data_IF_854604585237
#
_entry.id   IF_854604585237
#
_cell.length_a   1.000
_cell.length_b   1.000
_cell.length_c   1.000
_cell.angle_alpha   90.00
_cell.angle_beta   90.00
_cell.angle_gamma   90.00
#
_symmetry.space_group_name_H-M   'P 1'
#
loop_
_entity.id
_entity.type
_entity.pdbx_description
1 polymer ?
#
# COMPACT_ATOMS: atom_id res chain seq x y z
N UNK A 1 21.35 21.77 -22.55
CA UNK A 1 21.57 21.28 -21.18
C UNK A 1 20.25 19.95 -20.91
N UNK A 2 20.92 18.81 -20.32
CA UNK A 2 19.63 17.85 -19.87
C UNK A 2 19.04 18.56 -18.90
N UNK A 3 17.73 17.84 -19.29
CA UNK A 3 16.52 18.46 -19.10
C UNK A 3 16.11 17.53 -17.45
N UNK A 4 15.82 16.14 -17.78
CA UNK A 4 15.86 14.87 -16.95
C UNK A 4 16.58 13.86 -16.91
N UNK A 5 16.30 12.98 -15.96
CA UNK A 5 17.94 11.92 -16.39
C UNK A 5 16.94 10.81 -15.96
N UNK A 6 17.16 10.08 -16.92
CA UNK A 6 16.66 8.35 -16.70
C UNK A 6 17.04 7.62 -15.69
N UNK A 7 16.62 6.82 -14.85
CA UNK A 7 17.40 5.83 -13.67
C UNK A 7 16.45 4.40 -14.50
N UNK A 8 17.24 3.86 -14.70
CA UNK A 8 16.85 2.36 -15.09
C UNK A 8 17.66 1.27 -14.26
N UNK A 9 16.93 0.72 -13.05
CA UNK A 9 17.86 0.39 -12.10
C UNK A 9 17.98 -1.75 -13.14
N UNK A 10 19.32 -1.89 -13.27
CA UNK A 10 19.00 -3.75 -13.09
C UNK A 10 19.69 -4.36 -12.83
N UNK A 11 19.17 -5.92 -13.20
CA UNK A 11 19.21 -7.36 -12.43
C UNK A 11 19.28 -8.27 -13.18
N UNK A 12 20.73 -8.19 -14.37
CA UNK A 12 20.18 -9.76 -15.32
C UNK A 12 19.07 -8.97 -16.42
N UNK A 13 19.30 -7.97 -17.18
CA UNK A 13 17.93 -7.26 -18.12
C UNK A 13 18.91 -7.56 -19.30
N UNK A 14 19.94 -8.27 -19.82
CA UNK A 14 20.86 -8.12 -21.33
C UNK A 14 19.90 -7.94 -22.14
N UNK A 15 18.91 -8.96 -22.28
CA UNK A 15 17.75 -9.01 -23.19
C UNK A 15 17.22 -8.21 -23.62
N UNK A 16 16.86 -7.25 -22.71
CA UNK A 16 15.93 -5.78 -22.93
C UNK A 16 16.72 -4.27 -23.17
N UNK A 17 18.27 -4.38 -23.19
CA UNK A 17 18.86 -3.10 -22.69
C UNK A 17 18.49 -2.46 -24.07
N UNK A 18 19.09 -3.18 -25.15
CA UNK A 18 19.01 -2.55 -26.82
C UNK A 18 18.01 -2.28 -26.93
N UNK A 19 16.37 -2.78 -27.04
CA UNK A 19 15.61 -2.68 -27.00
C UNK A 19 14.85 -1.20 -26.63
N UNK A 20 15.33 -1.62 -24.95
CA UNK A 20 14.76 -0.36 -24.19
C UNK A 20 15.23 0.57 -24.72
N UNK A 21 16.61 0.90 -24.94
CA UNK A 21 17.50 1.93 -25.53
C UNK A 21 16.99 2.81 -27.52
N UNK A 22 16.53 1.71 -27.54
CA UNK A 22 16.06 1.74 -28.87
C UNK A 22 15.20 2.79 -29.25
N UNK A 23 13.76 2.20 -28.29
CA UNK A 23 12.53 2.95 -28.50
C UNK A 23 12.37 3.94 -27.44
N UNK A 24 13.22 4.74 -26.60
CA UNK A 24 13.53 5.63 -26.08
C UNK A 24 14.30 7.00 -26.86
N UNK A 25 15.26 6.41 -27.97
CA UNK A 25 15.61 7.33 -28.27
C UNK A 25 15.18 7.60 -30.04
N UNK A 26 14.36 6.92 -29.95
CA UNK A 26 12.72 6.72 -31.19
C UNK A 26 11.87 7.69 -30.66
N UNK A 27 11.84 8.01 -29.70
CA UNK A 27 10.81 9.26 -29.18
C UNK A 27 11.30 10.51 -29.76
N UNK A 28 10.23 11.36 -30.00
CA UNK A 28 10.11 12.40 -30.53
C UNK A 28 10.59 13.70 -29.15
N UNK A 29 12.08 13.08 -28.53
CA UNK A 29 12.03 14.15 -28.23
C UNK A 29 13.92 14.60 -28.04
N UNK A 30 14.16 16.01 -27.95
CA UNK A 30 15.53 16.10 -28.48
C UNK A 30 16.85 15.27 -27.72
N UNK A 31 17.50 14.57 -28.46
CA UNK A 31 18.25 13.45 -27.35
C UNK A 31 19.41 14.09 -26.70
N UNK A 32 19.30 15.24 -26.88
CA UNK A 32 20.45 16.18 -25.78
C UNK A 32 19.44 16.40 -24.73
N UNK A 33 18.22 16.32 -24.85
CA UNK A 33 17.38 16.71 -23.62
C UNK A 33 17.53 16.12 -22.42
N UNK A 34 17.69 14.73 -22.54
CA UNK A 34 18.00 13.55 -21.67
C UNK A 34 19.04 12.24 -21.22
N UNK A 35 19.71 12.03 -20.09
CA UNK A 35 20.61 11.13 -19.83
C UNK A 35 19.47 10.09 -19.28
N UNK A 36 20.37 8.59 -20.00
CA UNK A 36 19.77 7.67 -19.15
C UNK A 36 21.29 7.18 -18.44
N UNK A 37 20.90 6.36 -17.31
CA UNK A 37 21.58 5.88 -15.98
C UNK A 37 20.67 4.51 -15.51
N UNK A 38 22.12 3.81 -16.23
CA UNK A 38 22.06 2.51 -16.05
C UNK A 38 22.70 2.03 -14.55
N UNK A 39 21.66 1.35 -13.70
CA UNK A 39 22.42 0.90 -12.01
C UNK A 39 22.36 -0.33 -12.48
N UNK A 40 23.40 -0.74 -12.54
CA UNK A 40 23.92 -2.50 -12.67
C UNK A 40 24.25 -3.09 -10.65
N UNK A 41 23.00 -4.14 -10.80
CA UNK A 41 22.83 -4.47 -9.19
C UNK A 41 24.07 -5.81 -9.30
N UNK A 42 25.37 -6.17 -10.04
CA UNK A 42 25.71 -7.13 -10.09
C UNK A 42 25.10 -8.47 -11.08
N UNK A 43 24.83 -7.62 -12.39
CA UNK A 43 24.35 -8.66 -13.08
C UNK A 43 25.75 -9.91 -13.68
N UNK A 44 25.05 -10.57 -14.30
CA UNK A 44 26.25 -11.61 -14.73
C UNK A 44 25.37 -12.32 -15.95
N UNK A 45 24.53 -11.75 -16.67
CA UNK A 45 24.47 -12.00 -18.19
C UNK A 45 24.96 -11.34 -19.56
N UNK A 46 25.43 -10.29 -18.58
CA UNK A 46 26.86 -9.38 -19.89
C UNK A 46 25.41 -8.04 -19.76
N UNK A 47 24.46 -7.76 -19.05
CA UNK A 47 23.96 -6.12 -18.91
C UNK A 47 24.87 -5.57 -19.14
N UNK A 48 25.64 -4.89 -18.47
CA UNK A 48 26.71 -4.01 -18.07
C UNK A 48 27.60 -3.94 -19.71
N UNK A 49 27.89 -4.95 -20.27
CA UNK A 49 28.64 -4.75 -21.25
C UNK A 49 27.64 -4.58 -22.65
N UNK A 50 26.14 -4.87 -22.79
CA UNK A 50 25.80 -4.28 -23.32
C UNK A 50 25.33 -2.61 -23.22
N UNK A 51 25.55 -1.83 -21.83
CA UNK A 51 24.41 -0.63 -21.47
C UNK A 51 26.27 0.28 -22.11
N UNK A 52 27.51 -0.17 -21.64
CA UNK A 52 28.96 0.24 -21.87
C UNK A 52 29.02 0.40 -23.70
N UNK A 53 28.07 -0.31 -24.55
CA UNK A 53 28.35 -0.35 -25.78
C UNK A 53 27.28 1.27 -26.50
N UNK A 54 26.44 1.66 -25.55
CA UNK A 54 25.78 2.30 -26.14
C UNK A 54 26.44 3.66 -25.24
N UNK A 55 27.06 3.89 -24.28
CA UNK A 55 28.22 4.60 -23.63
C UNK A 55 28.69 5.81 -24.75
N UNK A 56 29.04 4.78 -25.48
CA UNK A 56 30.09 5.87 -26.89
C UNK A 56 29.20 6.43 -27.97
N UNK A 57 28.18 5.81 -28.08
CA UNK A 57 26.65 6.21 -28.77
C UNK A 57 26.05 7.77 -28.43
N UNK A 58 25.46 7.47 -27.64
CA UNK A 58 24.77 8.33 -26.87
C UNK A 58 24.95 9.04 -25.56
N UNK A 59 23.91 9.58 -24.64
CA UNK A 59 24.02 10.21 -23.42
C UNK A 59 23.15 9.09 -22.55
N UNK A 60 24.07 7.63 -22.20
CA UNK A 60 24.12 6.47 -21.84
C UNK A 60 25.03 6.21 -20.98
N UNK A 61 24.54 6.18 -19.31
CA UNK A 61 25.57 5.93 -18.07
C UNK A 61 25.66 4.51 -17.74
N UNK A 62 26.78 4.33 -16.96
CA UNK A 62 26.21 3.23 -16.39
C UNK A 62 26.68 3.46 -15.41
N UNK A 63 26.08 2.84 -14.04
CA UNK A 63 26.79 2.21 -12.64
C UNK A 63 26.68 1.02 -12.03
N UNK A 64 27.71 0.53 -11.72
CA UNK A 64 27.63 -0.74 -11.40
C UNK A 64 27.90 -1.11 -9.91
N UNK A 65 26.88 -1.41 -9.07
CA UNK A 65 27.24 -0.82 -7.52
C UNK A 65 26.91 -2.64 -7.42
N UNK A 66 28.29 -3.39 -6.17
CA UNK A 66 28.98 -4.35 -6.06
C UNK A 66 28.47 -4.65 -4.31
N UNK A 67 27.39 -3.79 -4.20
CA UNK A 67 26.47 -4.17 -2.58
C UNK A 67 26.05 -5.08 -2.51
N UNK A 68 24.84 -5.77 -2.32
CA UNK A 68 23.81 -6.53 -1.97
C UNK A 68 23.27 -5.68 -2.69
N UNK A 69 22.28 -6.56 -3.51
CA UNK A 69 21.39 -5.94 -4.47
C UNK A 69 19.84 -5.28 -3.72
N UNK A 70 19.80 -4.11 -4.59
CA UNK A 70 18.47 -3.60 -3.41
C UNK A 70 18.10 -2.45 -4.30
N UNK A 71 16.90 -1.97 -4.89
CA UNK A 71 16.10 -1.23 -5.68
C UNK A 71 16.32 0.44 -5.63
N UNK A 72 15.82 0.36 -4.66
CA UNK A 72 15.84 1.35 -3.56
C UNK A 72 17.32 2.11 -3.76
N UNK A 73 18.34 1.36 -3.71
CA UNK A 73 19.63 1.70 -3.39
C UNK A 73 20.29 2.32 -4.49
N UNK A 74 20.39 1.42 -5.74
CA UNK A 74 20.07 1.71 -7.04
C UNK A 74 19.37 2.90 -7.48
N UNK A 75 18.23 3.21 -7.28
CA UNK A 75 17.57 4.41 -7.89
C UNK A 75 18.23 5.60 -7.13
N UNK A 76 18.67 5.75 -5.99
CA UNK A 76 19.35 6.90 -5.16
C UNK A 76 20.86 6.71 -5.29
N UNK A 77 21.39 6.33 -5.91
CA UNK A 77 22.88 6.25 -6.74
C UNK A 77 22.60 6.92 -7.86
N UNK A 78 21.68 6.37 -8.94
CA UNK A 78 21.24 7.19 -10.43
C UNK A 78 21.03 7.90 -9.83
N UNK A 79 19.93 8.59 -9.02
CA UNK A 79 19.93 10.11 -8.53
C UNK A 79 20.95 10.96 -7.84
N UNK A 80 21.93 10.36 -7.16
CA UNK A 80 22.99 11.43 -6.98
C UNK A 80 24.47 11.86 -7.97
N UNK A 81 24.17 10.78 -9.28
CA UNK A 81 24.71 10.89 -10.21
C UNK A 81 23.98 12.10 -11.48
N UNK A 82 22.82 11.95 -11.35
CA UNK A 82 21.71 12.61 -12.41
C UNK A 82 22.33 14.07 -12.50
N UNK A 83 22.79 14.10 -13.88
CA UNK A 83 22.47 16.47 -14.13
C UNK A 83 21.45 17.03 -14.01
N UNK A 84 20.30 16.39 -14.07
CA UNK A 84 19.01 17.04 -13.86
C UNK A 84 18.71 17.28 -12.77
N UNK A 85 17.61 17.91 -12.02
CA UNK A 85 17.10 18.22 -11.11
C UNK A 85 15.12 17.23 -11.39
N UNK A 86 15.12 16.84 -12.02
CA UNK A 86 14.08 16.28 -12.60
C UNK A 86 14.46 14.58 -12.95
N UNK A 87 14.35 13.71 -12.23
CA UNK A 87 14.52 12.34 -12.55
C UNK A 87 13.08 10.84 -12.85
N UNK A 88 13.42 10.64 -14.27
CA UNK A 88 12.44 9.43 -13.79
C UNK A 88 13.06 8.16 -13.70
N UNK A 89 12.10 7.59 -13.06
CA UNK A 89 12.63 5.80 -12.56
C UNK A 89 11.46 5.41 -13.46
N UNK A 90 12.34 4.01 -14.27
CA UNK A 90 11.80 2.85 -15.17
C UNK A 90 12.40 1.95 -15.19
N UNK A 91 11.72 0.66 -15.17
CA UNK A 91 11.96 -0.87 -15.29
C UNK A 91 12.54 -0.74 -16.74
N UNK A 92 13.66 -1.69 -16.96
CA UNK A 92 14.29 -2.26 -18.03
C UNK A 92 13.56 -3.12 -18.87
N UNK A 93 12.52 -4.02 -18.18
CA UNK A 93 11.98 -5.26 -18.78
C UNK A 93 10.53 -5.00 -19.78
N UNK A 94 10.65 -3.37 -20.13
CA UNK A 94 9.47 -3.01 -20.89
C UNK A 94 8.37 -3.25 -20.87
N UNK A 95 7.64 -3.53 -19.20
CA UNK A 95 6.36 -3.60 -18.69
C UNK A 95 5.98 -2.28 -18.74
N UNK A 96 6.52 -0.82 -18.82
CA UNK A 96 6.57 0.24 -18.90
C UNK A 96 6.37 0.87 -20.05
N UNK A 97 5.55 1.76 -20.93
CA UNK A 97 5.49 1.92 -21.97
C UNK A 97 6.76 3.23 -22.74
N UNK A 98 8.16 3.40 -22.83
CA UNK A 98 8.57 4.51 -23.10
C UNK A 98 8.08 5.43 -23.44
N UNK A 99 7.11 5.44 -24.88
CA UNK A 99 5.87 6.38 -25.34
C UNK A 99 5.72 7.05 -24.31
N UNK A 100 4.91 6.48 -23.07
CA UNK A 100 4.28 7.05 -21.57
C UNK A 100 5.44 8.63 -21.04
N UNK A 101 6.71 8.41 -21.99
CA UNK A 101 7.75 9.14 -20.60
C UNK A 101 7.52 10.58 -20.89
N UNK A 102 6.98 11.52 -22.04
CA UNK A 102 7.04 12.63 -22.25
C UNK A 102 5.87 13.53 -21.27
N UNK A 103 4.58 12.38 -21.48
CA UNK A 103 3.20 12.66 -20.23
C UNK A 103 3.66 12.77 -19.20
N UNK A 104 4.72 11.99 -18.68
CA UNK A 104 5.21 11.54 -17.18
C UNK A 104 6.23 12.29 -17.12
N UNK A 105 7.14 13.30 -17.08
CA UNK A 105 8.19 14.10 -17.19
C UNK A 105 7.35 15.59 -17.37
N UNK A 106 6.08 15.73 -18.43
CA UNK A 106 5.93 17.68 -18.82
C UNK A 106 5.70 18.31 -17.11
N UNK A 107 4.75 16.90 -16.63
CA UNK A 107 4.35 18.04 -15.38
C UNK A 107 5.30 18.60 -14.07
N UNK A 108 6.61 17.87 -14.48
CA UNK A 108 7.33 18.01 -13.28
C UNK A 108 8.35 19.01 -13.68
N UNK A 109 8.88 19.09 -14.94
CA UNK A 109 9.62 19.66 -15.72
C UNK A 109 8.86 21.23 -15.63
N UNK A 110 7.76 21.26 -16.14
CA UNK A 110 6.79 22.48 -16.31
C UNK A 110 6.21 23.19 -14.65
N UNK A 111 7.29 22.45 -13.49
CA UNK A 111 6.68 22.97 -12.39
C UNK A 111 5.63 22.78 -11.68
N UNK A 112 4.17 22.17 -12.28
CA UNK A 112 2.94 22.19 -11.85
C UNK A 112 2.81 20.67 -11.21
N UNK A 113 3.70 19.98 -10.72
CA UNK A 113 3.60 18.47 -9.64
C UNK A 113 5.16 18.22 -9.24
N UNK A 114 5.05 17.74 -8.10
CA UNK A 114 6.40 17.58 -7.46
C UNK A 114 6.53 15.92 -7.84
N UNK A 115 5.99 15.54 -8.04
CA UNK A 115 5.45 14.01 -8.40
C UNK A 115 4.41 13.72 -9.60
N UNK A 116 5.29 12.90 -10.46
CA UNK A 116 4.40 12.43 -11.44
C UNK A 116 4.03 10.95 -11.88
N UNK A 117 3.21 10.18 -11.57
CA UNK A 117 3.32 8.53 -11.74
C UNK A 117 2.44 8.04 -12.90
N UNK A 118 3.10 6.67 -13.29
CA UNK A 118 2.82 6.34 -14.50
C UNK A 118 1.68 5.44 -13.72
N UNK A 119 0.53 5.51 -13.67
CA UNK A 119 -0.87 4.55 -12.84
C UNK A 119 -1.11 3.80 -13.88
N UNK A 120 -1.60 2.35 -13.39
CA UNK A 120 -2.40 1.45 -13.92
C UNK A 120 -3.82 1.21 -13.31
N UNK A 121 -4.01 2.36 -12.58
CA UNK A 121 -5.41 2.17 -11.73
C UNK A 121 -6.58 2.91 -11.51
N UNK A 122 -5.63 3.98 -12.51
CA UNK A 122 -6.89 5.73 -13.10
C UNK A 122 -7.26 4.81 -14.13
N UNK A 123 -8.46 6.22 -14.74
CA UNK A 123 -9.45 5.98 -15.88
C UNK A 123 -8.13 6.07 -17.19
N UNK A 124 -7.63 5.27 -18.38
CA UNK A 124 -7.36 5.12 -18.97
C UNK A 124 -6.16 4.26 -18.49
N UNK A 125 -5.70 3.76 -17.57
CA UNK A 125 -5.00 2.95 -17.12
C UNK A 125 -4.91 1.15 -17.34
N UNK A 126 -4.16 0.62 -17.64
CA UNK A 126 -4.68 -0.77 -17.70
C UNK A 126 -3.60 -1.30 -17.36
N UNK A 127 -3.87 -3.17 -17.35
CA UNK A 127 -2.59 -4.02 -17.00
C UNK A 127 -3.25 -5.19 -17.69
N UNK A 128 -2.12 -5.34 -19.30
CA UNK A 128 -1.84 -6.25 -20.23
C UNK A 128 -1.72 -8.04 -19.96
N UNK A 129 -2.60 -9.12 -19.93
CA UNK A 129 -2.40 -10.48 -19.81
C UNK A 129 -1.88 -10.57 -18.42
N UNK A 130 -2.31 -9.89 -17.72
CA UNK A 130 -1.74 -10.42 -15.98
C UNK A 130 -3.41 -11.11 -15.40
N UNK A 131 -2.97 -12.55 -15.14
CA UNK A 131 -3.72 -13.21 -14.37
C UNK A 131 -4.85 -12.21 -13.51
N UNK A 132 -6.62 -12.85 -13.41
CA UNK A 132 -7.33 -11.97 -12.19
C UNK A 132 -6.30 -11.70 -10.72
N UNK A 133 -5.96 -12.96 -10.45
CA UNK A 133 -5.56 -13.10 -8.92
C UNK A 133 -4.42 -12.34 -8.93
N UNK A 134 -3.23 -12.01 -9.66
CA UNK A 134 -2.03 -10.73 -9.83
C UNK A 134 -3.01 -9.66 -9.72
N UNK A 135 -3.49 -9.24 -10.54
CA UNK A 135 -4.97 -7.92 -10.63
C UNK A 135 -5.34 -7.45 -9.30
N UNK A 136 -5.78 -8.33 -8.76
CA UNK A 136 -6.61 -8.82 -7.19
C UNK A 136 -5.78 -7.98 -6.42
N UNK A 137 -4.71 -9.02 -6.18
CA UNK A 137 -3.42 -8.89 -5.20
C UNK A 137 -2.92 -7.40 -5.35
N UNK A 138 -2.23 -7.35 -6.59
CA UNK A 138 -1.70 -5.41 -6.88
C UNK A 138 -2.70 -4.53 -6.97
N UNK A 139 -4.22 -4.33 -6.61
CA UNK A 139 -5.63 -3.61 -6.29
C UNK A 139 -5.09 -3.18 -4.72
N UNK A 140 -5.16 -4.39 -4.26
CA UNK A 140 -5.34 -4.84 -2.86
C UNK A 140 -4.04 -4.18 -2.31
N UNK A 141 -2.82 -4.38 -2.58
CA UNK A 141 -1.96 -3.53 -2.06
C UNK A 141 -1.76 -2.26 -1.91
N UNK A 142 -2.29 -1.81 -3.45
CA UNK A 142 -2.78 -0.46 -3.80
C UNK A 142 -3.72 0.62 -2.20
N UNK A 143 -4.55 -0.71 -2.85
CA UNK A 143 -5.67 -0.41 -1.42
C UNK A 143 -5.14 0.36 -0.08
N UNK A 144 -4.35 -0.67 0.34
CA UNK A 144 -4.06 -0.91 1.87
C UNK A 144 -3.70 0.66 2.15
N UNK A 145 -2.45 0.83 0.68
CA UNK A 145 -1.68 2.23 1.01
C UNK A 145 -2.13 3.67 0.86
N UNK A 146 -3.60 3.58 -0.17
CA UNK A 146 -4.17 4.84 0.02
C UNK A 146 -4.79 5.35 0.91
N UNK A 147 -5.11 4.83 2.86
CA UNK A 147 -5.14 5.42 3.56
C UNK A 147 -3.82 6.73 4.08
N UNK A 148 -2.72 5.83 3.58
CA UNK A 148 -1.18 6.87 3.95
C UNK A 148 -0.70 7.72 2.87
N UNK A 149 -1.12 7.54 1.42
CA UNK A 149 -0.42 8.34 0.47
C UNK A 149 -1.81 7.68 -0.43
N UNK A 150 -2.69 9.42 -0.62
CA UNK A 150 -3.90 9.51 -1.65
C UNK A 150 -3.82 9.44 -3.07
N UNK A 151 -2.94 8.51 -3.47
CA UNK A 151 -2.66 8.12 -4.54
C UNK A 151 -3.45 6.37 -5.08
N UNK A 152 -3.77 6.41 -6.09
CA UNK A 152 -3.97 5.23 -6.76
C UNK A 152 -3.40 4.02 -6.96
N UNK A 153 -2.16 4.44 -7.02
CA UNK A 153 -0.68 3.80 -7.84
C UNK A 153 0.58 4.16 -7.17
N UNK A 154 0.03 3.96 -5.76
CA UNK A 154 1.61 3.88 -5.23
C UNK A 154 2.71 2.92 -5.05
N UNK A 155 2.31 2.10 -5.67
CA UNK A 155 3.59 0.55 -6.19
C UNK A 155 4.31 0.58 -7.27
N UNK A 156 3.91 1.89 -8.14
CA UNK A 156 4.62 2.25 -9.54
C UNK A 156 5.77 1.67 -9.89
N UNK A 157 6.76 1.47 -10.79
CA UNK A 157 8.49 1.72 -10.94
C UNK A 157 8.18 2.52 -11.88
N UNK A 158 6.96 3.34 -12.33
CA UNK A 158 7.03 4.67 -13.61
C UNK A 158 6.87 5.83 -12.88
N UNK A 159 7.33 6.49 -12.79
CA UNK A 159 7.31 7.87 -11.91
C UNK A 159 8.39 8.83 -12.36
N UNK A 160 8.40 10.00 -12.38
CA UNK A 160 9.16 11.46 -12.33
C UNK A 160 8.92 11.77 -11.45
N UNK A 161 9.61 12.38 -10.98
CA UNK A 161 10.06 13.30 -9.39
C UNK A 161 11.34 14.29 -9.18
N UNK A 162 11.22 15.14 -8.22
CA UNK A 162 12.46 16.24 -8.22
C UNK A 162 13.73 15.49 -7.31
N UNK A 163 14.75 15.56 -7.96
CA UNK A 163 15.90 15.39 -7.20
C UNK A 163 15.82 15.28 -5.59
N UNK A 164 15.24 16.92 -5.65
CA UNK A 164 16.19 17.28 -4.05
C UNK A 164 14.41 16.34 -3.07
N UNK A 165 14.23 15.81 -3.30
CA UNK A 165 12.76 14.46 -2.82
C UNK A 165 13.80 13.43 -2.19
N UNK A 166 14.88 13.09 -3.06
CA UNK A 166 15.62 12.29 -2.41
C UNK A 166 15.95 12.04 -1.09
N UNK A 167 16.41 13.39 -0.46
CA UNK A 167 16.63 13.67 0.85
C UNK A 167 16.15 13.56 1.94
N UNK A 168 14.69 13.57 1.50
CA UNK A 168 13.82 13.05 2.34
C UNK A 168 13.52 11.17 3.17
N UNK A 169 14.15 10.65 2.27
CA UNK A 169 13.91 9.31 2.09
C UNK A 169 14.70 8.77 3.01
N UNK A 170 14.63 8.02 4.09
CA UNK A 170 15.09 7.59 5.29
C UNK A 170 16.49 6.76 4.98
N UNK A 171 17.58 6.75 4.92
CA UNK A 171 18.98 5.81 5.22
C UNK A 171 18.12 4.54 5.54
N UNK A 172 17.33 4.30 6.45
CA UNK A 172 16.92 2.80 5.98
C UNK A 172 15.63 2.71 5.44
N UNK A 173 15.66 3.22 3.77
CA UNK A 173 14.50 2.60 3.50
C UNK A 173 15.35 1.84 2.42
N UNK A 174 14.72 0.59 2.13
CA UNK A 174 15.48 -0.70 1.70
C UNK A 174 14.34 -1.34 0.65
N UNK A 175 14.21 -2.01 -0.57
CA UNK A 175 13.45 -2.87 -1.36
C UNK A 175 12.70 -2.34 -2.33
N UNK A 176 11.86 -2.37 -2.65
CA UNK A 176 11.47 -2.78 -4.21
C UNK A 176 10.34 -1.28 -4.32
N UNK A 177 10.03 -0.70 -2.90
CA UNK A 177 8.61 0.43 -2.95
C UNK A 177 9.19 1.85 -2.85
N UNK A 178 10.65 2.20 -3.49
CA UNK A 178 11.16 3.70 -3.44
C UNK A 178 10.07 4.71 -3.46
N UNK A 179 8.92 4.96 -4.39
CA UNK A 179 8.05 5.52 -4.48
C UNK A 179 7.11 5.49 -3.17
N UNK A 180 6.27 4.63 -2.81
CA UNK A 180 6.25 4.08 -1.67
C UNK A 180 6.71 5.68 -0.28
N UNK A 181 8.66 5.23 -0.25
CA UNK A 181 8.84 5.70 0.83
C UNK A 181 9.05 7.58 0.70
N UNK A 182 9.18 8.11 -0.79
CA UNK A 182 8.85 9.40 -1.07
C UNK A 182 8.42 10.41 -1.16
N UNK A 183 6.97 9.23 -1.13
CA UNK A 183 5.35 10.03 -0.99
C UNK A 183 5.10 10.02 0.56
N UNK A 184 5.45 8.91 1.39
CA UNK A 184 5.19 8.88 2.73
C UNK A 184 6.33 9.47 3.53
N UNK A 185 7.54 9.99 3.12
CA UNK A 185 8.38 11.03 3.67
C UNK A 185 8.07 12.46 3.51
N UNK A 186 7.49 12.82 2.87
CA UNK A 186 7.00 14.02 2.33
C UNK A 186 5.11 14.13 2.59
N UNK A 187 4.39 13.19 3.23
CA UNK A 187 2.97 13.01 3.91
C UNK A 187 2.69 14.66 3.70
N UNK A 188 1.59 14.49 2.56
CA UNK A 188 0.54 15.39 2.28
C UNK A 188 1.02 17.03 1.54
N UNK A 189 2.43 17.13 1.39
CA UNK A 189 2.65 18.13 1.28
C UNK A 189 3.28 18.11 -0.10
N UNK A 190 3.68 17.23 -1.13
CA UNK A 190 3.90 16.82 -2.56
C UNK A 190 2.67 17.09 -3.42
N UNK A 191 2.51 18.12 -4.59
CA UNK A 191 1.99 18.20 -5.47
C UNK A 191 1.80 16.73 -6.39
N UNK A 192 0.80 15.83 -6.30
CA UNK A 192 1.41 14.64 -7.42
C UNK A 192 0.13 14.38 -8.25
N UNK A 193 0.89 13.90 -9.46
CA UNK A 193 -0.46 13.67 -10.57
C UNK A 193 -0.48 12.58 -10.73
N UNK A 194 -1.27 11.79 -11.57
CA UNK A 194 -1.06 10.46 -12.17
C UNK A 194 -1.55 10.21 -13.47
N UNK A 195 -0.63 9.93 -14.39
CA UNK A 195 -0.76 9.69 -15.38
C UNK A 195 -1.21 8.24 -16.58
N UNK A 196 -1.96 7.96 -16.98
CA UNK A 196 -2.54 5.98 -17.46
C UNK A 196 -1.67 5.61 -17.99
N UNK A 197 -1.48 4.64 -17.73
CA UNK A 197 -0.36 4.12 -18.13
C UNK A 197 -1.08 2.41 -19.06
N UNK A 198 -0.41 1.93 -20.00
CA UNK A 198 -0.88 0.29 -20.46
C UNK A 198 0.22 -0.42 -19.78
N UNK A 199 0.58 -1.36 -18.68
CA UNK A 199 1.38 -1.91 -17.97
C UNK A 199 1.13 -3.58 -19.04
N UNK A 200 2.27 -3.44 -19.84
CA UNK A 200 2.60 -4.69 -20.38
C UNK A 200 2.75 -6.24 -19.28
N UNK A 201 3.02 -7.29 -20.07
CA UNK A 201 3.57 -8.18 -19.04
C UNK A 201 4.96 -7.92 -19.68
N UNK A 202 6.17 -8.85 -18.95
CA UNK A 202 7.59 -8.48 -19.59
C UNK A 202 7.70 -8.91 -20.62
N UNK A 203 8.62 -8.35 -21.45
CA UNK A 203 9.08 -9.06 -22.60
C UNK A 203 10.07 -9.71 -22.91
N UNK A 204 10.79 -10.68 -21.99
CA UNK A 204 11.75 -11.23 -21.42
C UNK A 204 12.26 -11.38 -19.94
N UNK A 205 12.15 -12.43 -19.51
CA UNK A 205 12.69 -12.59 -17.97
C UNK A 205 11.53 -13.47 -17.21
N UNK A 206 11.95 -13.50 -16.16
CA UNK A 206 10.69 -14.30 -15.03
C UNK A 206 10.55 -13.17 -14.16
N UNK A 207 9.47 -13.50 -13.59
CA UNK A 207 8.81 -12.85 -12.25
C UNK A 207 10.14 -13.30 -10.82
N UNK A 208 10.70 -12.15 -10.39
CA UNK A 208 11.39 -12.11 -8.95
C UNK A 208 10.62 -12.10 -7.98
N UNK A 209 9.39 -11.28 -7.96
CA UNK A 209 8.09 -11.10 -7.05
C UNK A 209 8.05 -12.46 -6.43
N UNK A 210 8.64 -12.98 -5.34
CA UNK A 210 8.28 -13.81 -4.79
C UNK A 210 7.45 -13.47 -3.18
N UNK A 211 6.87 -14.71 -2.28
CA UNK A 211 6.19 -14.39 -1.24
C UNK A 211 6.99 -13.25 -0.21
N UNK A 212 8.18 -13.83 0.20
CA UNK A 212 9.28 -12.63 0.95
C UNK A 212 9.00 -11.34 0.70
N UNK A 213 9.03 -11.13 -0.90
CA UNK A 213 8.77 -9.80 -0.51
C UNK A 213 7.77 -8.97 -0.69
N UNK A 214 6.32 -9.95 -0.73
CA UNK A 214 5.49 -8.83 -0.53
C UNK A 214 4.90 -8.96 1.06
N UNK A 215 5.58 -10.20 2.14
CA UNK A 215 6.03 -10.28 3.82
C UNK A 215 6.68 -8.65 3.77
N UNK A 216 8.04 -8.45 3.13
CA UNK A 216 8.65 -7.42 3.38
C UNK A 216 7.80 -6.00 3.51
N UNK A 217 7.14 -5.96 2.18
CA UNK A 217 5.95 -4.69 1.69
C UNK A 217 5.47 -4.33 2.82
N UNK A 218 4.37 -5.45 3.23
CA UNK A 218 3.50 -5.57 4.61
C UNK A 218 3.75 -4.84 5.71
N UNK A 219 4.95 -5.74 5.68
CA UNK A 219 6.11 -5.20 7.39
C UNK A 219 6.47 -3.63 7.34
N UNK A 220 6.75 -3.22 5.95
CA UNK A 220 7.03 -1.97 5.30
C UNK A 220 6.08 -0.85 5.46
N UNK A 221 4.71 -1.16 4.97
CA UNK A 221 3.55 -0.26 5.57
C UNK A 221 2.82 -0.23 6.42
N UNK A 222 3.60 -1.11 7.39
CA UNK A 222 3.27 -1.21 8.89
C UNK A 222 4.36 -0.33 9.96
N UNK A 223 5.39 -0.47 9.45
CA UNK A 223 6.55 0.25 9.88
C UNK A 223 6.14 1.73 9.36
N UNK A 224 5.89 2.16 8.28
CA UNK A 224 5.53 3.32 7.71
C UNK A 224 4.22 4.03 8.83
N UNK A 225 3.16 3.01 8.96
CA UNK A 225 2.10 3.69 9.71
C UNK A 225 2.36 3.75 10.91
N UNK A 226 3.31 3.58 11.63
CA UNK A 226 3.59 3.89 13.05
C UNK A 226 3.86 2.63 13.97
N UNK A 227 4.61 2.06 12.79
CA UNK A 227 5.01 0.45 13.19
C UNK A 227 4.76 -0.31 14.28
N UNK A 228 5.84 -0.46 15.44
CA UNK A 228 5.44 -1.88 16.40
C UNK A 228 4.14 -1.09 17.18
N UNK A 229 3.79 0.00 17.81
CA UNK A 229 2.97 0.48 18.69
C UNK A 229 1.11 0.26 17.79
N UNK A 230 1.61 0.65 16.54
CA UNK A 230 0.15 0.42 15.71
C UNK A 230 0.27 -1.26 15.85
N UNK A 231 0.72 -2.56 15.20
CA UNK A 231 0.42 -3.64 15.52
C UNK A 231 0.20 -3.67 17.08
N UNK A 232 0.52 -3.76 17.93
CA UNK A 232 0.12 -3.61 19.16
C UNK A 232 -1.12 -3.40 19.68
N UNK A 233 -1.61 -2.17 19.24
CA UNK A 233 -2.61 -1.74 19.42
C UNK A 233 -4.02 -2.47 18.30
N UNK A 234 -3.22 -2.68 17.56
CA UNK A 234 -3.98 -3.55 16.47
C UNK A 234 -3.97 -5.27 17.09
N UNK A 235 -3.13 -6.01 17.29
CA UNK A 235 -3.69 -7.00 18.21
C UNK A 235 -4.34 -7.26 19.55
N UNK A 236 -3.83 -5.77 20.17
CA UNK A 236 -4.79 -6.11 21.63
C UNK A 236 -6.76 -5.97 21.22
N UNK A 237 -6.65 -5.11 20.03
CA UNK A 237 -8.16 -4.54 19.68
C UNK A 237 -8.61 -5.92 19.10
N UNK A 238 -7.98 -6.96 18.17
CA UNK A 238 -7.85 -8.20 17.70
C UNK A 238 -8.47 -8.69 19.12
N UNK A 239 -7.47 -8.97 19.95
CA UNK A 239 -7.80 -9.84 20.96
C UNK A 239 -9.05 -9.55 21.93
N UNK A 240 -9.41 -8.44 21.80
CA UNK A 240 -10.49 -8.31 22.44
C UNK A 240 -12.22 -8.44 21.97
N UNK A 241 -12.09 -8.19 20.58
CA UNK A 241 -12.80 -9.13 19.78
C UNK A 241 -13.43 -10.16 19.92
N UNK A 242 -11.91 -11.29 19.78
CA UNK A 242 -12.02 -12.36 19.86
C UNK A 242 -12.75 -12.75 21.15
N UNK A 243 -12.36 -12.40 22.10
CA UNK A 243 -12.71 -12.35 23.53
C UNK A 243 -14.37 -11.80 23.57
N UNK A 244 -14.49 -10.76 22.65
CA UNK A 244 -16.29 -10.25 22.89
C UNK A 244 -16.60 -12.25 22.22
N UNK A 245 -16.45 -12.09 21.18
CA UNK A 245 -17.24 -12.94 20.35
C UNK A 245 -17.68 -14.54 21.25
N UNK A 246 -16.64 -14.77 22.37
CA UNK A 246 -16.41 -15.62 23.12
C UNK A 246 -17.57 -15.33 24.31
N UNK A 247 -17.49 -14.21 24.72
CA UNK A 247 -18.74 -14.09 25.27
C UNK A 247 -20.21 -14.05 25.07
N UNK A 248 -20.38 -13.45 23.80
CA UNK A 248 -21.30 -13.27 23.47
C UNK A 248 -21.66 -14.97 23.60
N UNK A 249 -21.08 -15.61 22.63
CA UNK A 249 -21.63 -17.33 22.19
C UNK A 249 -21.88 -17.85 23.74
N UNK A 250 -21.19 -17.63 25.09
CA UNK A 250 -21.27 -18.40 26.06
C UNK A 250 -22.48 -17.87 26.94
N UNK A 251 -22.99 -16.57 26.44
CA UNK A 251 -24.17 -16.20 27.61
C UNK A 251 -25.18 -16.62 26.55
N UNK A 252 -24.99 -16.47 25.08
CA UNK A 252 -26.29 -16.64 23.94
C UNK A 252 -26.34 -18.02 24.34
N UNK A 253 -25.58 -19.09 24.66
CA UNK A 253 -25.90 -20.31 24.88
C UNK A 253 -26.08 -20.97 26.25
N UNK A 254 -26.18 -19.89 27.08
CA UNK A 254 -26.24 -19.89 28.68
C UNK A 254 -27.68 -19.80 28.47
N UNK A 255 -28.41 -18.36 27.89
CA UNK A 255 -29.62 -18.37 27.93
C UNK A 255 -30.92 -18.98 27.06
N UNK A 256 -30.48 -19.87 26.00
CA UNK A 256 -30.91 -20.47 25.18
C UNK A 256 -31.60 -21.54 25.82
N UNK A 257 -30.13 -22.41 26.65
CA UNK A 257 -30.33 -23.66 27.82
C UNK A 257 -31.32 -23.21 28.85
N UNK A 258 -31.16 -22.26 28.86
CA UNK A 258 -32.40 -21.93 30.32
C UNK A 258 -34.19 -21.33 29.86
N UNK A 259 -34.24 -21.77 28.54
CA UNK A 259 -35.64 -21.64 27.61
C UNK A 259 -35.45 -19.87 27.11
N UNK A 260 -34.63 -19.10 27.32
CA UNK A 260 -35.14 -17.58 27.11
C UNK A 260 -35.33 -17.78 25.41
N UNK A 261 -35.92 -17.36 24.80
CA UNK A 261 -36.40 -16.60 22.98
C UNK A 261 -34.90 -16.25 22.50
N UNK A 262 -34.78 -16.65 21.51
CA UNK A 262 -33.93 -16.65 20.39
C UNK A 262 -33.83 -14.73 20.74
N UNK A 263 -34.73 -13.71 20.47
CA UNK A 263 -34.02 -12.62 20.29
C UNK A 263 -34.02 -11.90 21.75
N UNK A 264 -34.46 -12.50 22.71
CA UNK A 264 -33.99 -11.77 24.04
C UNK A 264 -32.42 -12.65 24.41
N UNK A 265 -32.44 -14.17 24.03
CA UNK A 265 -30.94 -14.43 23.83
C UNK A 265 -30.00 -13.38 23.51
N UNK A 266 -30.21 -13.10 22.18
CA UNK A 266 -29.57 -12.35 20.91
C UNK A 266 -29.16 -11.05 21.31
N UNK A 267 -30.01 -10.27 22.23
CA UNK A 267 -30.00 -9.12 22.51
C UNK A 267 -29.08 -8.62 23.73
N UNK A 268 -29.14 -9.68 24.41
CA UNK A 268 -28.70 -9.45 25.68
C UNK A 268 -27.40 -10.10 25.86
N UNK A 269 -26.82 -11.14 24.88
CA UNK A 269 -25.46 -11.65 24.79
C UNK A 269 -24.53 -10.87 23.99
N UNK A 270 -25.27 -10.00 22.83
CA UNK A 270 -24.66 -8.38 22.32
C UNK A 270 -24.34 -7.44 23.21
N UNK A 271 -25.12 -7.06 23.90
CA UNK A 271 -25.23 -6.02 24.70
C UNK A 271 -24.36 -6.56 25.50
N UNK A 272 -23.71 -7.43 26.65
CA UNK A 272 -22.89 -7.87 27.74
C UNK A 272 -21.69 -7.63 26.45
N UNK A 273 -21.51 -8.48 25.92
CA UNK A 273 -20.51 -8.49 24.64
C UNK A 273 -20.02 -7.03 24.58
N UNK A 274 -20.84 -6.30 23.82
CA UNK A 274 -20.46 -4.81 23.55
C UNK A 274 -20.31 -3.90 24.40
N UNK A 275 -20.66 -4.02 25.71
CA UNK A 275 -20.31 -3.08 26.70
C UNK A 275 -18.57 -3.94 27.61
N UNK A 276 -18.38 -5.23 27.28
CA UNK A 276 -17.20 -5.54 27.82
C UNK A 276 -15.91 -5.32 26.55
N UNK A 277 -16.20 -5.18 25.13
CA UNK A 277 -15.55 -4.48 24.01
C UNK A 277 -15.06 -3.10 24.03
N UNK A 278 -16.26 -2.35 24.59
CA UNK A 278 -15.99 -1.13 24.59
C UNK A 278 -15.27 -0.69 25.63
N UNK A 279 -15.13 -1.47 27.26
CA UNK A 279 -14.53 -1.26 28.26
C UNK A 279 -13.09 -1.50 27.95
N UNK A 280 -12.74 -2.83 27.50
CA UNK A 280 -11.16 -3.71 27.27
C UNK A 280 -10.78 -2.17 26.11
N UNK A 281 -11.64 -2.08 25.55
CA UNK A 281 -10.59 -1.37 24.34
C UNK A 281 -10.59 -0.07 24.77
N UNK A 282 -11.51 1.02 24.99
CA UNK A 282 -10.99 2.11 25.59
C UNK A 282 -9.74 1.84 26.43
N UNK A 283 -10.14 0.87 27.74
CA UNK A 283 -8.67 0.74 29.21
C UNK A 283 -7.39 0.27 28.71
N UNK A 284 -7.35 -0.92 27.20
CA UNK A 284 -5.83 -1.22 27.06
C UNK A 284 -6.03 -1.23 25.85
N UNK A 285 -6.75 -1.64 24.49
CA UNK A 285 -6.26 -1.39 23.45
C UNK A 285 -5.45 0.15 23.14
N UNK A 286 -6.22 1.10 23.10
CA UNK A 286 -6.35 2.41 23.03
C UNK A 286 -5.24 3.19 24.11
N UNK A 287 -4.99 2.83 25.28
CA UNK A 287 -4.25 3.27 25.93
C UNK A 287 -3.42 4.57 25.86
N UNK A 288 -2.37 4.21 25.49
CA UNK A 288 -1.73 5.40 24.60
C UNK A 288 -2.24 6.63 23.82
N UNK A 289 -3.77 6.49 23.18
CA UNK A 289 -4.17 8.04 22.48
C UNK A 289 -5.35 8.48 23.48
N UNK A 290 -5.73 7.70 24.66
CA UNK A 290 -6.76 8.23 25.35
C UNK A 290 -6.37 8.86 26.64
N UNK A 291 -6.90 10.27 27.22
CA UNK A 291 -6.46 10.84 28.68
C UNK A 291 -7.34 10.12 29.86
N UNK A 292 -7.77 8.58 29.55
CA UNK A 292 -8.17 8.08 30.86
C UNK A 292 -9.87 8.08 30.96
N UNK A 293 -10.39 8.84 30.63
CA UNK A 293 -11.67 9.10 31.01
C UNK A 293 -12.99 8.58 29.67
N UNK A 294 -13.76 7.23 30.59
CA UNK A 294 -14.75 6.96 29.89
C UNK A 294 -15.45 8.33 29.47
N UNK A 295 -15.67 9.21 28.41
CA UNK A 295 -17.12 9.77 28.00
C UNK A 295 -18.00 9.19 27.38
N UNK A 296 -19.15 9.15 28.66
CA UNK A 296 -20.32 8.84 28.17
C UNK A 296 -21.29 8.89 26.69
N UNK A 297 -20.71 9.76 26.02
CA UNK A 297 -20.98 11.02 24.73
C UNK A 297 -20.40 9.55 23.66
N UNK A 298 -19.45 9.13 23.83
CA UNK A 298 -18.60 8.72 23.01
C UNK A 298 -19.24 6.57 23.46
N UNK A 299 -19.27 6.40 24.22
CA UNK A 299 -19.76 5.26 24.11
C UNK A 299 -21.65 4.86 24.09
N UNK A 300 -22.33 6.30 23.88
CA UNK A 300 -23.13 6.13 23.44
C UNK A 300 -23.26 6.19 21.55
N UNK A 301 -22.10 6.49 21.38
CA UNK A 301 -21.82 6.50 19.73
C UNK A 301 -22.02 5.64 19.42
N UNK A 302 -21.09 4.75 20.29
CA UNK A 302 -20.62 3.13 20.24
C UNK A 302 -21.69 2.31 19.88
N UNK A 303 -22.61 2.50 20.88
CA UNK A 303 -24.24 1.90 21.15
C UNK A 303 -25.04 2.00 19.77
N UNK A 304 -24.63 3.41 19.00
CA UNK A 304 -26.09 3.27 17.96
C UNK A 304 -25.16 2.84 17.26
N UNK A 305 -23.74 2.61 16.64
CA UNK A 305 -22.92 2.04 15.58
C UNK A 305 -23.22 0.20 15.35
N UNK A 306 -23.60 -0.19 17.11
CA UNK A 306 -23.83 -1.34 17.54
C UNK A 306 -25.30 -1.97 17.00
N UNK A 307 -26.21 -0.78 17.59
CA UNK A 307 -27.74 -1.29 17.55
C UNK A 307 -27.45 -1.34 16.33
N UNK A 308 -27.03 -0.95 14.77
CA UNK A 308 -27.09 -0.86 13.80
C UNK A 308 -27.14 -2.23 12.89
N UNK A 309 -25.74 -2.79 13.63
CA UNK A 309 -25.01 -4.13 13.73
C UNK A 309 -25.56 -5.53 13.97
N UNK A 310 -26.67 -5.19 15.65
CA UNK A 310 -27.34 -6.23 16.09
C UNK A 310 -28.57 -6.56 15.24
N UNK A 311 -29.20 -5.03 14.65
CA UNK A 311 -30.14 -5.37 13.96
C UNK A 311 -30.27 -6.21 12.68
N UNK A 312 -28.71 -6.16 11.91
CA UNK A 312 -28.39 -6.50 10.83
C UNK A 312 -27.89 -8.29 10.87
N UNK A 313 -27.47 -8.17 12.05
CA UNK A 313 -27.08 -9.45 12.82
C UNK A 313 -28.64 -10.37 13.04
N UNK A 314 -28.67 -9.99 13.93
CA UNK A 314 -30.36 -10.41 13.93
C UNK A 314 -31.09 -11.08 12.81
N UNK A 315 -31.02 -10.40 11.96
CA UNK A 315 -31.88 -10.31 10.70
C UNK A 315 -31.02 -11.74 9.97
N UNK A 316 -30.00 -11.95 10.01
CA UNK A 316 -29.02 -13.21 9.20
C UNK A 316 -29.31 -14.32 11.08
N UNK A 317 -29.38 -14.27 11.38
CA UNK A 317 -29.07 -15.27 12.77
C UNK A 317 -30.79 -15.90 12.64
N UNK A 318 -31.93 -14.89 12.44
CA UNK A 318 -33.29 -15.42 12.18
C UNK A 318 -33.39 -16.32 10.55
N UNK A 319 -32.65 -15.23 9.39
CA UNK A 319 -32.95 -16.48 8.60
C UNK A 319 -31.88 -17.46 8.74
N UNK A 320 -31.25 -17.72 9.07
CA UNK A 320 -30.30 -19.13 9.01
C UNK A 320 -31.31 -20.21 10.26
N UNK A 321 -32.12 -19.57 10.89
CA UNK A 321 -32.42 -20.82 12.25
C UNK A 321 -34.00 -20.95 11.62
N UNK A 322 -34.64 -19.84 11.37
CA UNK A 322 -36.34 -20.15 10.69
C UNK A 322 -36.75 -20.63 9.82
N UNK A 323 -35.46 -20.16 8.56
CA UNK A 323 -35.69 -20.62 7.37
C UNK A 323 -34.57 -21.66 6.90
N UNK A 324 -33.30 -21.04 7.35
CA UNK A 324 -32.31 -22.56 6.69
C UNK A 324 -32.15 -23.71 8.09
N UNK A 325 -33.36 -23.66 8.82
CA UNK A 325 -33.12 -24.29 10.47
C UNK A 325 -31.60 -24.65 10.47
N UNK A 326 -30.82 -24.02 10.67
CA UNK A 326 -29.48 -23.61 11.18
C UNK A 326 -29.46 -24.15 12.52
N UNK A 327 -28.63 -25.02 13.61
CA UNK A 327 -28.85 -24.72 14.66
C UNK A 327 -28.05 -23.49 15.38
N UNK A 328 -29.44 -23.32 16.69
CA UNK A 328 -28.49 -21.46 16.42
C UNK A 328 -27.16 -21.26 16.99
N UNK A 329 -26.36 -22.26 17.43
CA UNK A 329 -25.30 -22.42 18.37
C UNK A 329 -24.17 -21.73 17.09
N UNK A 330 -24.62 -23.08 15.92
CA UNK A 330 -23.88 -22.90 14.81
C UNK A 330 -24.20 -21.17 14.00
N UNK A 331 -25.35 -21.32 14.14
CA UNK A 331 -26.29 -19.77 13.07
C UNK A 331 -24.97 -18.69 14.01
N UNK A 332 -25.00 -18.48 14.89
CA UNK A 332 -24.45 -17.20 15.96
C UNK A 332 -22.46 -17.32 15.36
N UNK A 333 -22.02 -18.59 15.21
CA UNK A 333 -20.70 -18.67 15.07
C UNK A 333 -20.27 -18.25 13.38
N UNK A 334 -21.12 -18.24 13.02
CA UNK A 334 -21.65 -17.90 11.21
C UNK A 334 -21.41 -16.42 10.90
N UNK A 335 -22.04 -15.74 11.95
CA UNK A 335 -22.04 -14.61 12.27
C UNK A 335 -21.04 -13.63 12.73
N UNK A 336 -20.88 -14.97 13.93
CA UNK A 336 -19.55 -13.88 14.17
C UNK A 336 -18.06 -14.30 13.37
N UNK A 337 -18.55 -14.86 12.44
CA UNK A 337 -17.25 -15.03 11.43
C UNK A 337 -17.15 -14.34 10.73
N UNK A 338 -18.53 -13.99 10.08
CA UNK A 338 -18.93 -12.69 9.35
C UNK A 338 -18.41 -11.27 9.85
N UNK A 339 -18.52 -11.12 11.14
CA UNK A 339 -18.56 -10.01 11.56
C UNK A 339 -17.11 -9.88 12.08
N UNK A 340 -16.71 -10.87 12.38
CA UNK A 340 -15.05 -11.20 12.42
C UNK A 340 -14.18 -10.75 11.80
N UNK A 341 -14.73 -10.96 10.17
CA UNK A 341 -14.04 -10.50 8.69
C UNK A 341 -14.58 -9.46 8.69
N UNK A 342 -15.29 -8.80 9.09
CA UNK A 342 -15.88 -7.77 8.18
C UNK A 342 -15.08 -6.95 9.70
N UNK A 343 -15.07 -6.92 10.52
CA UNK A 343 -14.27 -6.01 11.43
C UNK A 343 -12.93 -6.51 11.53
N UNK A 344 -12.69 -7.49 10.78
CA UNK A 344 -11.84 -7.52 10.48
C UNK A 344 -11.20 -6.85 9.31
N UNK A 345 -11.47 -6.51 8.94
CA UNK A 345 -11.62 -5.55 7.23
C UNK A 345 -11.93 -4.12 7.52
N UNK A 346 -13.06 -4.16 8.76
CA UNK A 346 -12.89 -2.81 9.30
C UNK A 346 -11.92 -1.93 10.31
N UNK A 347 -11.19 -3.18 10.38
CA UNK A 347 -10.26 -3.18 11.50
C UNK A 347 -9.26 -2.80 10.62
N UNK A 348 -8.65 -3.08 9.22
CA UNK A 348 -8.14 -3.03 8.78
C UNK A 348 -8.13 -1.01 8.16
N UNK A 349 -9.45 -1.07 8.12
CA UNK A 349 -9.58 -0.29 7.27
C UNK A 349 -9.51 1.29 8.76
N UNK A 350 -9.64 0.69 9.56
CA UNK A 350 -9.83 1.21 10.93
C UNK A 350 -8.24 1.91 10.87
N UNK A 351 -7.52 0.65 10.86
CA UNK A 351 -6.65 1.07 11.45
C UNK A 351 -5.70 2.15 10.45
N UNK A 352 -6.57 1.58 9.19
CA UNK A 352 -5.71 2.97 8.53
C UNK A 352 -6.83 4.43 8.96
N UNK A 353 -7.79 4.19 8.89
CA UNK A 353 -7.84 5.29 9.05
C UNK A 353 -7.30 5.61 10.09
N UNK A 354 -6.98 5.30 11.15
CA UNK A 354 -6.36 5.56 12.59
C UNK A 354 -5.19 5.55 12.17
N UNK A 355 -4.69 5.28 11.66
CA UNK A 355 -3.20 5.91 10.65
C UNK A 355 -3.56 7.15 10.19
N UNK A 356 -4.43 6.99 9.79
CA UNK A 356 -4.52 8.62 8.95
C UNK A 356 -4.97 9.55 10.33
N UNK A 357 -5.72 9.18 10.74
CA UNK A 357 -5.58 10.09 11.71
C UNK A 357 -4.69 10.05 12.55
N UNK A 358 -4.21 9.50 12.81
CA UNK A 358 -3.03 9.75 13.86
C UNK A 358 -2.07 10.29 12.99
N UNK A 359 -1.66 10.14 11.73
CA UNK A 359 -1.18 11.29 10.64
C UNK A 359 -1.76 11.92 10.77
N UNK A 360 -2.68 12.50 10.64
CA UNK A 360 -3.70 13.81 10.72
C UNK A 360 -3.24 14.03 11.97
N UNK A 361 -3.20 13.75 12.78
CA UNK A 361 -2.81 14.55 14.19
C UNK A 361 -1.33 14.67 14.29
N UNK A 362 -0.77 13.84 13.89
CA UNK A 362 0.52 14.29 13.92
C UNK A 362 1.11 15.37 13.16
N UNK A 363 0.40 15.76 11.70
CA UNK A 363 0.25 16.98 11.54
C UNK A 363 -0.21 17.73 11.75
N UNK A 364 -1.23 17.73 12.91
CA UNK A 364 -1.99 18.76 13.24
C UNK A 364 -0.50 19.17 14.67
N UNK A 365 0.20 18.02 14.51
CA UNK A 365 1.10 18.47 16.22
C UNK A 365 1.92 19.46 15.40
N UNK A 366 2.21 18.89 14.52
CA UNK A 366 3.21 19.73 13.78
C UNK A 366 3.45 20.96 13.54
N UNK A 367 2.16 21.41 13.37
CA UNK A 367 1.54 22.55 12.73
C UNK A 367 1.50 23.79 14.13
N UNK A 368 2.17 23.45 15.12
CA UNK A 368 1.95 24.14 16.35
C UNK A 368 3.61 23.67 16.94
#
# INVERSE_FOLDING_TARGET
MTQFSIIVPTLNESENIDLLLTRLFALDLNPGSFEVIFVDDGSTDGTPDKVRAWENRSNVHLIERREKPDLTASILAGAATARSDVIVVMDADLSHPPESLPAIVAPVLNNTRDVAIGSRYIAGGSTENWPLYRQLLSRVGGWIARPICDVNDATSGFFAFRRELTGSISNTAHGYKILLELLMANQGKLRVTEIPICFHDRTHGTSKLSFSHQQAYIQRLITLAGGTATLNTAGRFAAVGLLGVLIDAIIFQWMISRGAGLALAHFMSFFVAATVNYTLNSKWAFREHHTGYLKWYQFGRFLTVGAFALLLRGGVLALLVYIWHVPPLLAIFXXXXXXXXXXXXXXXXXXXXXXXXXXXXXXXXXXY
#
